data_IF_985082329747
#
_entry.id   IF_985082329747
#
_cell.length_a   1.000
_cell.length_b   1.000
_cell.length_c   1.000
_cell.angle_alpha   90.00
_cell.angle_beta   90.00
_cell.angle_gamma   90.00
#
_symmetry.space_group_name_H-M   'P 1'
#
loop_
_entity.id
_entity.type
_entity.pdbx_description
1 polymer ?
#
# COMPACT_ATOMS: atom_id res chain seq x y z
N UNK A 1 0.25 -17.26 -19.68
CA UNK A 1 -1.00 -17.76 -18.47
C UNK A 1 -0.54 -16.48 -17.52
N UNK A 2 -2.01 -16.33 -16.77
CA UNK A 2 -2.06 -15.41 -15.84
C UNK A 2 -1.50 -15.95 -14.42
N UNK A 3 -0.18 -15.27 -13.83
CA UNK A 3 -0.40 -15.99 -12.46
C UNK A 3 -1.14 -15.26 -11.19
N UNK A 4 -2.08 -15.68 -10.86
CA UNK A 4 -2.75 -15.24 -9.81
C UNK A 4 -1.91 -15.53 -8.11
N UNK A 5 -1.87 -14.58 -7.48
CA UNK A 5 -1.76 -15.04 -5.98
C UNK A 5 -2.65 -15.66 -5.49
N UNK A 6 -2.18 -16.98 -4.82
CA UNK A 6 -3.31 -17.90 -3.67
C UNK A 6 -3.78 -16.53 -2.29
N UNK A 7 -4.84 -16.78 -2.25
CA UNK A 7 -5.61 -16.09 -1.45
C UNK A 7 -4.73 -16.12 0.00
N UNK A 8 -4.50 -17.37 0.82
CA UNK A 8 -3.63 -17.27 1.79
C UNK A 8 -2.27 -16.14 1.74
N UNK A 9 -1.67 -16.21 0.67
CA UNK A 9 -0.20 -15.57 0.79
C UNK A 9 -1.10 -13.58 0.96
N UNK A 10 -1.73 -13.41 0.14
CA UNK A 10 -2.23 -12.72 0.14
C UNK A 10 -3.13 -12.09 1.31
N UNK A 11 -3.88 -13.02 1.95
CA UNK A 11 -4.10 -12.46 3.42
C UNK A 11 -3.47 -12.51 4.20
N UNK A 12 -2.33 -13.49 4.39
CA UNK A 12 -0.77 -13.03 5.57
C UNK A 12 -0.60 -11.65 5.10
N UNK A 13 -0.03 -11.13 3.86
CA UNK A 13 -0.06 -9.89 4.29
C UNK A 13 -0.64 -8.82 4.28
N UNK A 14 -1.89 -8.99 4.16
CA UNK A 14 -2.56 -7.89 4.84
C UNK A 14 -2.97 -8.04 6.05
N UNK A 15 -2.56 -9.14 6.98
CA UNK A 15 -2.78 -9.50 8.40
C UNK A 15 -1.30 -8.44 8.69
N UNK A 16 -0.14 -8.81 8.37
CA UNK A 16 1.38 -8.66 8.57
C UNK A 16 0.85 -6.63 8.35
N UNK A 17 0.03 -6.11 7.90
CA UNK A 17 -0.34 -4.64 7.24
C UNK A 17 -0.57 -4.33 8.34
N UNK A 18 -1.81 -4.72 9.02
CA UNK A 18 -2.74 -4.64 9.90
C UNK A 18 -2.43 -4.72 10.98
N UNK A 19 -1.64 -5.57 11.34
CA UNK A 19 -0.92 -5.43 12.60
C UNK A 19 0.09 -4.05 13.37
N UNK A 20 0.79 -3.64 12.00
CA UNK A 20 1.74 -2.18 12.06
C UNK A 20 0.92 -1.07 11.83
N UNK A 21 -0.70 -1.59 10.96
CA UNK A 21 -1.19 -0.17 11.44
C UNK A 21 -2.48 -0.69 12.29
N UNK A 22 -1.92 -0.75 13.25
CA UNK A 22 -3.21 -1.00 14.58
C UNK A 22 -3.32 0.47 14.76
N UNK A 23 -4.96 1.09 15.27
CA UNK A 23 -5.18 2.08 15.69
C UNK A 23 -4.68 3.24 16.77
N UNK A 24 -4.53 1.93 17.73
CA UNK A 24 -3.79 2.40 18.90
C UNK A 24 -2.12 3.07 18.93
N UNK A 25 -1.90 2.77 18.01
CA UNK A 25 0.09 3.02 17.83
C UNK A 25 -0.04 5.11 17.92
N UNK A 26 0.87 5.58 18.87
CA UNK A 26 1.16 6.92 18.83
C UNK A 26 2.62 7.36 17.58
N UNK A 27 2.54 6.12 17.01
CA UNK A 27 3.61 6.54 15.83
C UNK A 27 3.24 7.52 14.71
N UNK A 28 4.14 8.20 14.16
CA UNK A 28 3.91 9.22 13.08
C UNK A 28 3.72 8.22 11.97
N UNK A 29 3.10 8.84 10.85
CA UNK A 29 2.50 8.35 9.10
C UNK A 29 3.61 7.93 8.59
N UNK A 30 4.58 8.89 8.80
CA UNK A 30 6.04 8.59 8.31
C UNK A 30 7.08 7.26 8.31
N UNK A 31 6.62 7.24 10.26
CA UNK A 31 7.14 5.77 10.95
C UNK A 31 6.30 4.19 10.74
N UNK A 32 5.50 4.66 10.04
CA UNK A 32 4.37 3.58 9.84
C UNK A 32 4.58 3.29 8.51
N UNK A 33 4.79 4.01 7.52
CA UNK A 33 5.12 3.96 5.88
C UNK A 33 6.44 3.76 5.69
N UNK A 34 7.24 3.81 6.49
CA UNK A 34 8.86 3.24 6.60
C UNK A 34 8.66 1.93 7.10
N UNK A 35 7.70 1.21 7.78
CA UNK A 35 7.68 -0.08 8.77
C UNK A 35 6.96 -0.95 7.76
N UNK A 36 6.25 -0.28 7.04
CA UNK A 36 5.59 -0.89 5.74
C UNK A 36 5.99 -1.16 4.38
N UNK A 37 6.87 -0.12 4.34
CA UNK A 37 7.85 -0.30 2.74
C UNK A 37 8.46 -1.53 2.74
N UNK A 38 9.13 -2.22 3.59
CA UNK A 38 9.98 -3.07 3.50
C UNK A 38 9.27 -4.45 3.41
N UNK A 39 8.34 -4.14 4.20
CA UNK A 39 7.35 -5.74 3.75
C UNK A 39 6.66 -5.53 2.25
N UNK A 40 6.41 -4.71 1.49
CA UNK A 40 5.53 -4.07 0.22
C UNK A 40 6.65 -4.85 -0.89
N UNK A 41 8.03 -4.37 -0.40
CA UNK A 41 9.07 -4.62 -1.19
C UNK A 41 9.55 -6.25 -1.10
N UNK A 42 9.96 -6.93 -0.08
CA UNK A 42 10.22 -7.87 -0.41
C UNK A 42 8.79 -8.92 -0.89
N UNK A 43 7.60 -8.67 -0.55
CA UNK A 43 6.60 -8.87 -0.68
C UNK A 43 6.55 -9.28 -2.84
N UNK A 44 6.69 -8.06 -2.99
CA UNK A 44 6.67 -7.71 -4.44
C UNK A 44 7.84 -8.12 -5.10
N UNK A 45 8.66 -8.36 -4.47
CA UNK A 45 10.40 -8.86 -5.26
C UNK A 45 9.96 -10.60 -5.30
N UNK A 46 9.01 -10.83 -4.40
CA UNK A 46 8.72 -12.60 -4.61
C UNK A 46 7.13 -12.71 -5.81
N UNK A 47 6.33 -12.14 -5.51
CA UNK A 47 5.15 -12.18 -6.46
C UNK A 47 5.39 -11.09 -7.84
N UNK A 48 6.83 -10.63 -8.34
CA UNK A 48 6.80 -9.70 -9.37
C UNK A 48 6.00 -10.37 -10.32
N UNK A 49 5.93 -11.14 -11.12
CA UNK A 49 5.43 -11.92 -12.29
C UNK A 49 3.43 -11.84 -11.88
N UNK A 50 3.29 -11.57 -11.15
CA UNK A 50 1.96 -11.88 -10.66
C UNK A 50 0.75 -10.70 -11.24
N UNK A 51 -0.15 -10.99 -11.39
CA UNK A 51 -1.12 -10.17 -12.01
C UNK A 51 -1.59 -8.91 -11.51
N UNK A 52 -1.30 -7.84 -12.21
CA UNK A 52 -1.47 -6.15 -11.97
C UNK A 52 -2.24 -5.61 -10.94
N UNK A 53 -3.92 -6.41 -10.93
CA UNK A 53 -5.02 -6.39 -10.32
C UNK A 53 -4.83 -6.50 -8.77
N UNK A 54 -3.54 -7.27 -8.71
CA UNK A 54 -2.87 -7.94 -7.28
C UNK A 54 -2.25 -6.71 -6.98
N UNK A 55 -1.64 -5.86 -6.94
CA UNK A 55 -0.63 -4.62 -6.88
C UNK A 55 -1.51 -3.75 -6.78
N UNK A 56 -2.43 -3.01 -6.84
CA UNK A 56 -3.17 -2.03 -7.52
C UNK A 56 -4.43 -2.28 -5.49
N UNK A 57 -4.82 -3.90 -5.55
CA UNK A 57 -5.89 -4.16 -4.48
C UNK A 57 -5.13 -3.99 -2.65
N UNK A 58 -3.47 -4.35 -3.46
CA UNK A 58 -2.82 -4.91 -1.91
C UNK A 58 -2.67 -2.65 -1.70
N UNK A 59 -2.29 -1.98 -2.58
CA UNK A 59 -1.77 -0.81 -2.72
C UNK A 59 -2.91 0.55 -2.41
N UNK A 60 -4.27 0.10 -2.56
CA UNK A 60 -5.42 0.65 -2.21
C UNK A 60 -5.79 -0.07 -0.79
N UNK A 61 -5.50 -1.41 -0.73
CA UNK A 61 -5.93 -1.49 0.78
C UNK A 61 -4.66 -1.12 2.13
N UNK A 62 -3.87 -0.64 1.48
CA UNK A 62 -2.66 -0.13 2.38
C UNK A 62 -3.12 1.52 2.88
N UNK A 63 -3.69 2.57 1.67
CA UNK A 63 -3.53 3.88 1.73
C UNK A 63 -4.90 3.87 2.40
N UNK A 64 -5.77 2.87 2.22
CA UNK A 64 -7.07 2.89 3.02
C UNK A 64 -6.63 2.46 4.72
N UNK A 65 -5.70 2.00 4.79
CA UNK A 65 -5.34 1.92 6.13
C UNK A 65 -4.73 3.22 6.85
N UNK A 66 -3.37 3.81 6.53
CA UNK A 66 -2.54 5.18 6.24
C UNK A 66 -4.17 6.05 6.30
N UNK A 67 -5.09 6.21 6.19
CA UNK A 67 -6.11 7.35 6.15
C UNK A 67 -6.91 6.80 7.06
N UNK A 68 -7.25 5.85 8.03
CA UNK A 68 -7.82 5.56 8.97
C UNK A 68 -6.93 5.44 9.95
N UNK A 69 -5.67 5.56 10.04
CA UNK A 69 -4.80 5.98 11.34
C UNK A 69 -4.66 8.11 11.09
N UNK A 70 -4.55 8.38 10.13
CA UNK A 70 -4.68 9.94 10.39
C UNK A 70 -5.79 10.31 10.67
N UNK A 71 -7.16 9.70 10.69
CA UNK A 71 -8.16 10.35 10.71
C UNK A 71 -8.49 10.05 12.46
N UNK A 72 -7.48 8.71 12.95
CA UNK A 72 -7.60 8.70 14.49
C UNK A 72 -6.83 9.46 15.12
N UNK A 73 -5.36 10.10 14.75
CA UNK A 73 -4.95 11.03 14.88
C UNK A 73 -5.53 12.22 14.77
N UNK A 74 -6.07 12.70 14.31
CA UNK A 74 -7.38 13.62 14.56
C UNK A 74 -8.50 13.79 15.10
N UNK A 75 -8.59 12.71 15.74
CA UNK A 75 -9.48 12.18 16.70
C UNK A 75 -10.93 12.66 15.95
N UNK A 76 -11.19 11.42 14.47
CA UNK A 76 -12.25 11.74 14.30
C UNK A 76 -12.60 10.05 14.11
N UNK A 77 -13.98 9.49 14.38
CA UNK A 77 -14.25 8.44 14.31
C UNK A 77 -14.56 7.78 12.93
N UNK A 78 -14.54 6.74 12.78
CA UNK A 78 -14.83 6.24 11.36
C UNK A 78 -13.61 5.20 10.41
N UNK A 79 -13.47 5.30 9.01
CA UNK A 79 -12.42 4.55 9.05
C UNK A 79 -12.29 4.84 7.39
N UNK A 80 -11.43 5.94 7.69
CA UNK A 80 -10.81 6.76 6.40
C UNK A 80 -11.90 6.86 5.06
N UNK A 81 -13.00 6.14 4.79
CA UNK A 81 -13.24 5.85 3.86
C UNK A 81 -14.36 7.18 2.84
N UNK A 82 -14.33 8.37 3.45
CA UNK A 82 -15.16 9.17 3.04
C UNK A 82 -14.29 9.77 1.94
N UNK A 83 -15.10 11.04 0.89
CA UNK A 83 -14.39 11.50 -0.12
C UNK A 83 -13.66 12.13 0.76
N UNK A 84 -14.27 13.30 1.50
CA UNK A 84 -13.36 14.13 2.50
C UNK A 84 -11.92 13.77 2.72
N UNK A 85 -11.85 12.44 3.00
CA UNK A 85 -10.87 11.91 3.34
C UNK A 85 -9.73 12.05 2.29
N UNK A 86 -10.11 11.55 0.81
CA UNK A 86 -9.52 11.02 -0.65
C UNK A 86 -9.08 12.52 -0.72
N UNK A 87 -9.54 13.70 -0.53
CA UNK A 87 -9.35 14.96 -1.10
C UNK A 87 -8.27 15.29 0.18
N UNK A 88 -8.54 15.53 1.28
CA UNK A 88 -7.27 15.41 2.33
C UNK A 88 -6.08 15.11 2.34
N UNK A 89 -6.53 13.81 1.61
CA UNK A 89 -4.85 12.27 1.80
C UNK A 89 -5.24 12.17 0.20
N UNK A 90 -4.64 12.75 -0.68
CA UNK A 90 -4.69 12.17 -1.95
C UNK A 90 -3.66 11.19 -2.47
N UNK A 91 -3.67 10.14 -3.07
CA UNK A 91 -2.66 9.28 -3.12
C UNK A 91 -1.24 9.85 -3.56
N UNK A 92 -1.13 11.00 -4.12
CA UNK A 92 0.16 11.52 -4.26
C UNK A 92 0.96 12.45 -2.80
N UNK A 93 -0.40 12.58 -1.63
CA UNK A 93 0.68 12.90 -0.42
C UNK A 93 1.62 12.10 0.44
N UNK A 94 0.82 10.56 0.35
CA UNK A 94 1.74 9.33 0.74
C UNK A 94 2.78 8.97 -0.03
N UNK A 95 2.21 9.19 -1.03
CA UNK A 95 3.81 9.03 -2.53
C UNK A 95 4.76 10.37 -2.17
N UNK A 96 4.54 11.41 -1.49
CA UNK A 96 5.77 12.22 -1.53
C UNK A 96 6.23 11.91 0.36
N UNK A 97 5.42 11.16 1.03
CA UNK A 97 6.04 10.51 2.43
C UNK A 97 6.84 9.29 2.28
N UNK A 98 6.92 9.33 0.69
CA UNK A 98 8.08 7.87 0.30
C UNK A 98 7.40 6.22 0.33
N UNK A 99 5.55 6.48 0.58
CA UNK A 99 5.13 5.32 -0.05
C UNK A 99 5.43 4.37 -1.38
N UNK A 100 6.09 3.27 -0.56
CA UNK A 100 6.34 2.47 -1.76
C UNK A 100 4.99 1.86 -2.62
N UNK A 101 4.53 1.70 -3.73
CA UNK A 101 3.53 0.96 -4.51
C UNK A 101 3.92 0.13 -5.31
N UNK A 102 3.57 -0.90 -5.33
CA UNK A 102 3.74 -1.95 -5.99
C UNK A 102 3.15 -1.67 -7.30
N UNK A 103 2.10 -1.18 -7.86
CA UNK A 103 1.56 -1.04 -9.40
C UNK A 103 2.71 -0.07 -9.88
N UNK A 104 3.55 0.99 -8.76
CA UNK A 104 4.40 1.76 -10.17
C UNK A 104 5.72 0.92 -9.87
N UNK A 105 6.00 0.58 -9.26
CA UNK A 105 7.28 -0.62 -9.49
C UNK A 105 6.79 -1.51 -10.45
N UNK A 106 5.96 -2.00 -10.76
CA UNK A 106 5.43 -3.33 -11.47
C UNK A 106 5.30 -3.02 -13.44
N UNK A 107 4.74 -1.58 -12.95
CA UNK A 107 4.53 -0.17 -14.26
C UNK A 107 5.94 -0.02 -14.82
N UNK A 108 7.35 -0.02 -14.04
CA UNK A 108 8.29 0.41 -14.32
C UNK A 108 9.32 -1.01 -14.95
N UNK A 109 8.96 -1.69 -14.47
CA UNK A 109 9.60 -3.05 -15.03
C UNK A 109 8.83 -3.56 -16.33
N UNK A 110 8.01 -3.22 -16.69
CA UNK A 110 7.30 -3.23 -17.69
C UNK A 110 7.55 -2.52 -19.00
N UNK A 111 7.66 -0.79 -18.74
CA UNK A 111 8.52 0.08 -19.49
C UNK A 111 9.74 -0.35 -19.75
N UNK A 112 10.85 -0.76 -18.49
CA UNK A 112 12.43 -1.24 -19.32
C UNK A 112 12.02 -1.92 -19.50
N UNK A 113 11.01 -2.68 -20.35
CA UNK A 113 11.36 -3.80 -21.95
C UNK A 113 10.76 -3.37 -23.34
N UNK A 114 10.66 -1.70 -22.77
CA UNK A 114 10.11 -1.39 -24.35
C UNK A 114 10.92 0.29 -24.78
N UNK A 115 12.12 -0.01 -23.73
CA UNK A 115 12.68 1.38 -24.03
C UNK A 115 14.13 1.36 -24.09
N UNK A 116 14.49 0.25 -25.44
CA UNK A 116 15.95 0.31 -25.46
C UNK A 116 15.67 0.39 -27.28
N UNK A 117 15.92 1.62 -28.12
CA UNK A 117 16.24 1.62 -30.00
C UNK A 117 16.02 3.31 -29.85
#
# INVERSE_FOLDING_TARGET
GQRWVRKKSLMGLRDRIRALTKRHRGDSIESIIASINPILRGWFGYFRHAHRYTFSSVDGFVRRRLRAVLRRQLHRPGQGRCFRDHSQWPNAFFANLGLFTMYEAHQLARQSRCGNN
#
